data_IF_524282210430
#
_entry.id   IF_524282210430
#
_cell.length_a   1.000
_cell.length_b   1.000
_cell.length_c   1.000
_cell.angle_alpha   90.00
_cell.angle_beta   90.00
_cell.angle_gamma   90.00
#
_symmetry.space_group_name_H-M   'P 1'
#
loop_
_entity.id
_entity.type
_entity.pdbx_description
1 polymer ?
#
# COMPACT_ATOMS: atom_id res chain seq x y z
N UNK A 1 6.41 20.16 -31.25
CA UNK A 1 5.89 19.32 -30.29
C UNK A 1 5.73 18.09 -30.23
N UNK A 2 5.90 17.19 -31.09
CA UNK A 2 6.18 15.85 -31.62
C UNK A 2 7.48 15.20 -30.27
N UNK A 3 8.51 15.93 -30.67
CA UNK A 3 9.36 15.07 -29.66
C UNK A 3 9.52 15.42 -28.05
N UNK A 4 8.05 16.14 -27.62
CA UNK A 4 8.05 16.21 -26.16
C UNK A 4 6.76 14.65 -26.04
N UNK A 5 6.24 14.94 -26.92
CA UNK A 5 5.16 13.50 -26.81
C UNK A 5 5.99 12.35 -27.09
N UNK A 6 7.00 11.79 -27.68
CA UNK A 6 7.64 11.04 -27.74
C UNK A 6 8.55 11.17 -26.49
N UNK A 7 8.97 12.10 -25.86
CA UNK A 7 10.05 11.93 -24.35
C UNK A 7 8.53 11.83 -23.29
N UNK A 8 7.36 11.90 -23.56
CA UNK A 8 6.14 11.97 -22.15
C UNK A 8 5.93 10.27 -22.59
N UNK A 9 5.80 9.54 -23.98
CA UNK A 9 6.12 8.03 -24.27
C UNK A 9 6.52 7.19 -23.27
N UNK A 10 8.03 7.91 -23.87
CA UNK A 10 9.37 6.75 -23.30
C UNK A 10 9.04 6.81 -21.61
N UNK A 11 8.61 7.92 -21.22
CA UNK A 11 8.02 8.26 -19.37
C UNK A 11 7.42 7.60 -19.06
N UNK A 12 6.32 7.34 -19.66
CA UNK A 12 5.29 6.24 -19.08
C UNK A 12 5.76 5.01 -19.64
N UNK A 13 6.34 4.21 -20.47
CA UNK A 13 6.90 3.45 -20.39
C UNK A 13 7.69 3.08 -19.84
N UNK A 14 8.58 3.80 -18.93
CA UNK A 14 9.42 3.56 -18.14
C UNK A 14 8.59 3.34 -16.91
N UNK A 15 7.98 4.62 -16.24
CA UNK A 15 7.63 3.95 -14.96
C UNK A 15 6.37 2.60 -15.25
N UNK A 16 6.36 2.23 -16.30
CA UNK A 16 5.74 0.64 -16.68
C UNK A 16 6.19 -0.26 -16.40
N UNK A 17 7.84 0.02 -16.82
CA UNK A 17 8.99 -1.37 -16.41
C UNK A 17 9.46 -1.43 -15.14
N UNK A 18 8.88 -0.26 -13.77
CA UNK A 18 8.71 -0.29 -12.37
C UNK A 18 7.89 -0.97 -11.90
N UNK A 19 6.90 -1.60 -12.81
CA UNK A 19 5.64 -2.12 -12.36
C UNK A 19 5.61 -3.54 -12.59
N UNK A 20 6.45 -4.17 -13.09
CA UNK A 20 6.87 -5.53 -13.39
C UNK A 20 6.86 -5.92 -12.22
N UNK A 21 5.48 -7.23 -11.63
CA UNK A 21 6.20 -7.99 -10.51
C UNK A 21 7.28 -8.95 -11.19
N UNK A 22 8.00 -8.80 -10.39
CA UNK A 22 9.11 -9.68 -10.44
C UNK A 22 8.78 -11.10 -9.98
N UNK A 23 8.82 -12.19 -10.99
CA UNK A 23 7.95 -13.36 -10.87
C UNK A 23 9.37 -14.21 -10.27
N UNK A 24 9.02 -14.05 -8.95
CA UNK A 24 10.30 -14.82 -8.28
C UNK A 24 9.89 -16.69 -8.62
N UNK A 25 10.90 -17.18 -9.30
CA UNK A 25 10.91 -18.82 -9.22
C UNK A 25 11.29 -19.00 -8.02
N UNK A 26 10.53 -19.49 -7.20
CA UNK A 26 10.56 -19.79 -6.05
C UNK A 26 10.50 -21.99 -6.10
N UNK A 27 11.49 -21.91 -6.00
CA UNK A 27 11.79 -23.83 -5.84
C UNK A 27 11.60 -24.28 -4.45
N UNK A 28 10.53 -24.32 -4.23
CA UNK A 28 10.04 -25.17 -2.93
C UNK A 28 9.60 -23.67 -1.96
N UNK A 29 8.30 -24.33 -1.39
CA UNK A 29 7.86 -22.97 -0.50
C UNK A 29 9.15 -22.90 1.01
N UNK A 30 9.65 -21.93 1.36
CA UNK A 30 10.09 -21.39 2.30
C UNK A 30 9.42 -21.29 3.22
N UNK A 31 9.44 -21.76 4.77
CA UNK A 31 8.84 -21.55 5.77
C UNK A 31 9.34 -20.05 6.25
N UNK A 32 10.63 -19.82 5.78
CA UNK A 32 11.00 -18.39 6.68
C UNK A 32 10.54 -17.41 5.48
N UNK A 33 10.29 -17.55 4.36
CA UNK A 33 9.57 -16.85 3.42
C UNK A 33 8.42 -16.26 3.57
N UNK A 34 7.51 -17.52 3.96
CA UNK A 34 6.50 -17.50 4.64
C UNK A 34 5.63 -16.35 5.45
N UNK A 35 6.94 -17.05 6.74
CA UNK A 35 6.75 -16.31 7.80
C UNK A 35 6.96 -14.57 8.06
N UNK A 36 7.84 -14.13 6.86
CA UNK A 36 8.23 -12.82 6.87
C UNK A 36 7.20 -12.27 5.89
N UNK A 37 6.58 -13.36 5.11
CA UNK A 37 5.50 -12.04 3.92
C UNK A 37 4.30 -11.85 4.91
N UNK A 38 3.61 -13.19 5.71
CA UNK A 38 2.82 -12.90 6.90
C UNK A 38 3.24 -11.34 7.53
N UNK A 39 4.13 -11.86 8.81
CA UNK A 39 4.56 -10.42 8.99
C UNK A 39 4.41 -8.96 8.50
N UNK A 40 4.93 -9.33 7.31
CA UNK A 40 5.14 -7.77 6.25
C UNK A 40 3.77 -7.60 5.84
N UNK A 41 2.88 -8.67 5.98
CA UNK A 41 1.19 -8.35 5.64
C UNK A 41 0.47 -7.74 7.10
N UNK A 42 1.09 -8.04 8.18
CA UNK A 42 0.42 -7.70 9.32
C UNK A 42 1.34 -6.73 9.60
N UNK A 43 2.25 -5.91 9.34
CA UNK A 43 2.64 -4.65 9.94
C UNK A 43 1.68 -3.21 8.83
N UNK A 44 1.84 -3.91 7.47
CA UNK A 44 0.72 -2.83 6.57
C UNK A 44 -0.81 -3.10 7.08
N UNK A 45 -1.46 -3.91 7.53
CA UNK A 45 -2.44 -3.97 8.17
C UNK A 45 -2.20 -2.87 9.61
N UNK A 46 -1.29 -3.09 9.84
CA UNK A 46 -1.47 -1.82 11.31
C UNK A 46 -1.43 -0.55 10.81
N UNK A 47 -0.74 -0.01 9.91
CA UNK A 47 -0.94 0.92 9.38
C UNK A 47 -2.03 1.52 9.22
N UNK A 48 -3.06 0.39 8.53
CA UNK A 48 -4.70 0.99 8.15
C UNK A 48 -5.28 0.87 9.68
N UNK A 49 -5.09 -0.07 10.31
CA UNK A 49 -5.57 0.16 11.48
C UNK A 49 -4.95 -0.62 12.84
N UNK A 50 -4.37 0.63 13.55
CA UNK A 50 -5.40 1.93 14.15
C UNK A 50 -4.52 3.34 13.68
N UNK A 51 -3.63 3.08 12.81
CA UNK A 51 -2.71 4.12 12.20
C UNK A 51 -3.57 5.27 11.92
N UNK A 52 -4.98 4.80 11.26
CA UNK A 52 -5.73 5.83 10.31
C UNK A 52 -6.64 6.32 11.89
N UNK A 53 -7.17 5.37 12.66
CA UNK A 53 -7.78 5.99 13.49
C UNK A 53 -7.22 6.72 14.58
N UNK A 54 -5.83 6.54 14.94
CA UNK A 54 -5.57 7.64 15.74
C UNK A 54 -4.88 9.13 15.56
N UNK A 55 -4.78 8.64 14.22
CA UNK A 55 -4.47 9.93 13.91
C UNK A 55 -5.46 10.73 12.87
N UNK A 56 -6.22 10.44 12.24
CA UNK A 56 -7.03 10.99 11.86
C UNK A 56 -8.52 11.39 12.64
N UNK A 57 -8.82 10.59 13.85
CA UNK A 57 -9.34 10.51 14.92
C UNK A 57 -9.25 11.92 15.92
N UNK A 58 -7.79 12.03 15.60
CA UNK A 58 -6.99 12.77 16.60
C UNK A 58 -7.65 14.19 16.44
N UNK A 59 -7.51 14.58 14.91
CA UNK A 59 -7.92 15.32 14.26
C UNK A 59 -9.39 15.87 14.15
N UNK A 60 -10.28 15.28 14.85
CA UNK A 60 -11.44 15.53 14.46
C UNK A 60 -12.24 15.66 16.34
N UNK A 61 -13.19 16.52 16.27
CA UNK A 61 -13.75 17.06 17.70
C UNK A 61 -14.18 15.21 18.42
N UNK A 62 -14.55 15.66 19.38
CA UNK A 62 -14.64 14.32 20.56
C UNK A 62 -15.94 13.61 19.81
N UNK A 63 -16.97 14.25 19.78
CA UNK A 63 -18.24 13.99 19.23
C UNK A 63 -18.48 13.20 18.17
N UNK A 64 -17.05 13.41 17.09
CA UNK A 64 -17.26 12.60 15.68
C UNK A 64 -16.03 11.33 15.48
N UNK A 65 -15.34 11.04 16.76
CA UNK A 65 -14.23 10.65 17.17
C UNK A 65 -15.14 8.87 16.70
N UNK A 66 -15.98 8.31 17.60
CA UNK A 66 -16.59 7.34 17.16
C UNK A 66 -17.11 7.07 15.76
N UNK A 67 -17.53 8.24 15.13
CA UNK A 67 -17.71 7.40 13.71
C UNK A 67 -16.43 7.42 12.41
N UNK A 68 -15.49 7.62 12.82
CA UNK A 68 -13.80 7.50 12.50
C UNK A 68 -13.51 6.29 12.51
N UNK A 69 -13.81 6.20 14.02
CA UNK A 69 -13.53 4.48 14.21
C UNK A 69 -14.33 3.66 13.49
N UNK A 70 -15.63 3.80 13.45
CA UNK A 70 -16.04 2.64 12.33
C UNK A 70 -15.61 3.06 11.12
N UNK A 71 -15.97 4.05 10.63
CA UNK A 71 -15.63 4.29 8.97
C UNK A 71 -14.13 3.44 8.61
N UNK A 72 -13.01 3.55 9.66
CA UNK A 72 -11.88 3.19 9.57
C UNK A 72 -11.44 1.81 9.38
N UNK A 73 -12.69 1.02 10.09
CA UNK A 73 -12.69 -0.60 10.19
C UNK A 73 -13.52 -0.93 8.61
N UNK A 74 -14.17 -0.45 8.45
CA UNK A 74 -15.48 -1.05 7.49
C UNK A 74 -15.10 -0.42 6.32
N UNK A 75 -13.98 1.18 5.95
CA UNK A 75 -13.99 1.01 4.67
C UNK A 75 -12.29 0.44 4.40
#
# INVERSE_FOLDING_TARGET
MKRRLLAAGALVLALQCVCLPAKAAQTGLSAGDTAWMLVSSVLVLLMTIPGLVLFYGGMVRKKNVLSIMMQSVII
#
